data_IF_098489864447
#
_entry.id   IF_098489864447
#
_cell.length_a   1.000
_cell.length_b   1.000
_cell.length_c   1.000
_cell.angle_alpha   90.00
_cell.angle_beta   90.00
_cell.angle_gamma   90.00
#
_symmetry.space_group_name_H-M   'P 1'
#
loop_
_entity.id
_entity.type
_entity.pdbx_description
1 polymer ?
#
# COMPACT_ATOMS: atom_id res chain seq x y z
N UNK A 1 5.37 -9.50 19.63
CA UNK A 1 5.11 -10.57 20.38
C UNK A 1 5.68 -9.90 22.03
N UNK A 2 5.06 -10.44 23.14
CA UNK A 2 5.37 -10.40 24.35
C UNK A 2 6.50 -11.61 24.77
N UNK A 3 6.09 -12.42 24.48
CA UNK A 3 7.47 -13.80 24.28
C UNK A 3 9.22 -13.94 23.94
N UNK A 4 9.73 -13.99 24.12
CA UNK A 4 11.30 -14.63 23.58
C UNK A 4 11.29 -14.87 21.82
N UNK A 5 10.45 -15.65 21.89
CA UNK A 5 10.19 -16.32 20.58
C UNK A 5 9.01 -16.40 20.03
N UNK A 6 8.94 -16.87 18.77
CA UNK A 6 7.51 -16.65 18.62
C UNK A 6 6.67 -17.85 18.92
N UNK A 7 6.90 -19.18 19.46
CA UNK A 7 6.73 -19.86 20.07
C UNK A 7 6.63 -19.92 21.65
N UNK A 8 7.25 -19.06 22.00
CA UNK A 8 7.41 -18.79 23.55
C UNK A 8 8.33 -18.34 24.37
N UNK A 9 9.06 -18.26 25.68
CA UNK A 9 9.74 -17.65 26.69
C UNK A 9 11.48 -18.94 26.10
N UNK A 10 11.40 -19.85 25.91
CA UNK A 10 12.29 -20.78 25.81
C UNK A 10 12.71 -21.14 24.23
N UNK A 11 14.09 -21.65 24.44
CA UNK A 11 14.52 -22.46 22.74
C UNK A 11 14.83 -23.72 23.25
N UNK A 12 14.25 -24.98 21.69
CA UNK A 12 14.93 -25.90 22.29
C UNK A 12 15.98 -26.35 20.72
N UNK A 13 16.65 -27.40 20.47
CA UNK A 13 17.10 -27.49 18.84
C UNK A 13 15.89 -27.92 18.30
N UNK A 14 14.98 -28.57 18.73
CA UNK A 14 13.56 -28.82 17.63
C UNK A 14 13.06 -27.81 17.16
N UNK A 15 13.24 -26.24 17.64
CA UNK A 15 12.82 -25.38 17.49
C UNK A 15 13.57 -24.29 16.26
N UNK A 16 14.43 -24.44 15.91
CA UNK A 16 15.43 -23.62 15.00
C UNK A 16 16.74 -24.30 14.93
N UNK A 17 17.56 -23.99 14.16
CA UNK A 17 18.91 -24.17 13.59
C UNK A 17 19.82 -22.75 14.26
N UNK A 18 20.41 -23.48 15.52
CA UNK A 18 21.49 -22.57 16.23
C UNK A 18 22.63 -23.56 16.47
N UNK A 19 23.52 -22.54 17.33
CA UNK A 19 24.45 -23.22 17.80
C UNK A 19 24.30 -24.40 18.64
N UNK A 20 23.48 -24.51 19.21
CA UNK A 20 22.93 -25.90 20.25
C UNK A 20 22.65 -26.71 19.62
N UNK A 21 22.44 -26.54 18.37
CA UNK A 21 21.57 -27.90 17.57
C UNK A 21 23.06 -29.02 17.44
N UNK A 22 23.79 -28.31 17.21
CA UNK A 22 25.49 -28.85 16.62
C UNK A 22 25.54 -28.89 15.39
N UNK A 23 24.58 -28.45 14.20
CA UNK A 23 24.62 -29.02 12.53
C UNK A 23 26.11 -28.33 12.34
N UNK A 24 25.66 -27.29 12.54
CA UNK A 24 27.79 -26.34 12.34
C UNK A 24 27.51 -25.55 10.79
N UNK A 25 26.08 -25.58 10.16
CA UNK A 25 26.46 -24.78 8.77
C UNK A 25 24.41 -24.82 9.02
N UNK A 26 23.69 -23.79 8.14
CA UNK A 26 22.80 -23.80 7.21
C UNK A 26 22.11 -25.02 6.88
N UNK A 27 20.82 -25.33 7.20
CA UNK A 27 19.91 -26.34 6.61
C UNK A 27 19.19 -25.71 5.42
N UNK A 28 18.29 -27.20 5.33
CA UNK A 28 17.22 -26.16 3.88
C UNK A 28 16.41 -25.84 4.71
N UNK A 29 15.75 -24.70 3.78
CA UNK A 29 14.55 -24.25 4.44
C UNK A 29 13.29 -24.72 5.17
N UNK A 30 12.15 -24.58 5.96
CA UNK A 30 11.35 -25.06 6.36
C UNK A 30 11.21 -26.32 6.89
N UNK A 31 12.34 -26.82 7.45
CA UNK A 31 12.80 -28.20 8.68
C UNK A 31 12.03 -27.76 9.39
N UNK A 32 12.01 -26.51 10.14
CA UNK A 32 11.43 -26.76 11.91
C UNK A 32 9.60 -25.94 11.57
N UNK A 33 9.33 -26.17 12.70
CA UNK A 33 7.89 -25.60 12.23
C UNK A 33 7.36 -24.26 12.46
N UNK A 34 6.60 -23.94 11.20
CA UNK A 34 6.31 -22.90 10.97
C UNK A 34 5.76 -22.06 12.34
N UNK A 35 6.02 -20.69 12.40
CA UNK A 35 5.20 -19.35 13.15
C UNK A 35 3.81 -19.62 13.14
N UNK A 36 3.11 -19.05 14.16
CA UNK A 36 1.57 -19.08 13.82
C UNK A 36 0.91 -17.95 12.45
N UNK A 37 1.44 -17.29 12.16
CA UNK A 37 2.19 -16.73 10.81
C UNK A 37 2.16 -17.79 9.39
N UNK A 38 2.51 -18.79 9.77
CA UNK A 38 2.99 -19.47 8.41
C UNK A 38 4.56 -19.25 8.12
N UNK A 39 5.28 -18.70 8.94
CA UNK A 39 6.24 -18.56 8.44
C UNK A 39 7.58 -19.49 8.83
N UNK A 40 8.47 -19.74 8.08
CA UNK A 40 9.53 -20.75 8.34
C UNK A 40 10.67 -20.18 9.10
N UNK A 41 11.72 -20.78 10.31
CA UNK A 41 12.57 -19.93 10.17
C UNK A 41 12.78 -18.60 10.31
N UNK A 42 11.97 -18.42 10.91
CA UNK A 42 12.05 -16.39 11.52
C UNK A 42 12.87 -16.62 12.80
N UNK A 43 14.06 -17.81 13.29
CA UNK A 43 14.71 -17.48 14.49
C UNK A 43 15.54 -19.05 13.87
N UNK A 44 17.05 -18.61 13.86
CA UNK A 44 18.22 -19.36 13.65
C UNK A 44 18.53 -19.56 11.83
N UNK A 45 19.13 -20.65 11.87
CA UNK A 45 19.27 -20.26 9.96
C UNK A 45 20.67 -19.59 9.46
N UNK A 46 20.21 -18.23 9.18
CA UNK A 46 20.68 -17.28 8.80
C UNK A 46 20.53 -15.67 9.18
N UNK A 47 21.22 -15.34 9.71
CA UNK A 47 20.52 -13.72 10.28
C UNK A 47 19.55 -13.15 8.57
N UNK A 48 19.19 -12.18 8.89
CA UNK A 48 18.24 -12.21 7.71
C UNK A 48 18.38 -10.45 6.95
N UNK A 49 18.75 -9.98 6.27
CA UNK A 49 18.79 -8.60 6.15
C UNK A 49 17.27 -7.79 5.68
N UNK A 50 17.10 -6.72 6.08
CA UNK A 50 15.85 -5.86 6.72
C UNK A 50 16.11 -4.33 5.81
N UNK A 51 14.85 -4.03 5.29
CA UNK A 51 15.15 -2.70 4.00
C UNK A 51 15.00 -1.52 5.63
N UNK A 52 15.05 -1.66 6.96
CA UNK A 52 15.61 -0.97 7.50
C UNK A 52 17.32 -0.54 7.92
N UNK A 53 16.82 0.90 7.65
CA UNK A 53 18.66 1.95 8.54
C UNK A 53 18.36 1.39 10.29
N UNK A 54 19.46 0.92 10.19
CA UNK A 54 20.04 0.73 12.17
C UNK A 54 19.95 2.30 12.76
N UNK A 55 18.97 2.34 13.94
CA UNK A 55 19.61 3.10 14.99
C UNK A 55 19.50 2.33 16.35
N UNK A 56 20.40 2.32 16.91
CA UNK A 56 20.69 2.09 18.36
C UNK A 56 19.61 2.06 19.39
N UNK A 57 18.35 3.14 19.12
CA UNK A 57 17.69 3.50 20.00
C UNK A 57 16.23 2.44 19.03
N UNK A 58 15.49 2.08 20.11
CA UNK A 58 13.75 1.99 19.39
C UNK A 58 12.70 2.86 19.39
N UNK A 59 12.34 3.07 18.19
CA UNK A 59 11.31 3.52 18.31
C UNK A 59 10.33 3.97 19.66
N UNK A 60 10.32 5.15 20.03
CA UNK A 60 9.10 5.56 21.27
C UNK A 60 8.11 5.29 20.88
N UNK A 61 7.08 5.25 21.63
CA UNK A 61 5.49 5.79 21.78
C UNK A 61 4.90 3.96 21.66
N UNK A 62 3.58 3.82 21.91
CA UNK A 62 2.55 3.07 22.43
C UNK A 62 1.28 3.13 21.48
N UNK A 63 0.58 2.51 20.81
CA UNK A 63 1.37 1.88 20.54
C UNK A 63 2.22 2.09 18.87
N UNK A 64 3.85 1.48 18.56
CA UNK A 64 3.68 1.91 17.41
C UNK A 64 3.88 1.44 16.28
N UNK A 65 3.18 2.12 15.37
CA UNK A 65 2.23 1.75 13.81
C UNK A 65 3.18 1.62 12.85
N UNK A 66 3.66 0.22 12.16
CA UNK A 66 4.96 0.52 11.04
C UNK A 66 5.76 0.93 10.84
N UNK A 67 6.61 0.89 12.02
CA UNK A 67 7.87 1.86 11.81
C UNK A 67 8.72 1.61 11.05
N UNK A 68 9.43 2.63 9.85
CA UNK A 68 10.37 2.51 8.73
C UNK A 68 11.32 2.56 9.53
N UNK A 69 12.35 2.03 10.62
CA UNK A 69 13.41 2.64 10.89
C UNK A 69 13.73 3.91 10.82
N UNK A 70 14.95 4.01 11.03
CA UNK A 70 16.04 5.48 10.89
C UNK A 70 15.49 6.35 10.02
N UNK A 71 15.58 7.42 9.56
CA UNK A 71 15.44 7.90 8.38
C UNK A 71 16.57 8.34 7.91
N UNK A 72 18.44 8.02 8.40
CA UNK A 72 19.33 8.28 7.63
C UNK A 72 20.04 7.25 8.39
N UNK A 73 21.14 6.86 7.67
CA UNK A 73 22.44 5.67 7.93
C UNK A 73 22.54 5.48 7.20
N UNK A 74 23.92 4.46 7.29
CA UNK A 74 24.69 3.70 6.94
C UNK A 74 24.76 2.03 6.69
N UNK A 75 23.83 1.67 8.13
CA UNK A 75 23.98 -0.01 8.48
C UNK A 75 22.53 -0.10 8.56
N UNK A 76 22.44 -1.18 7.98
CA UNK A 76 20.61 -1.84 8.02
C UNK A 76 20.44 -2.84 9.12
N UNK A 77 19.49 -3.16 9.42
CA UNK A 77 19.23 -4.23 10.17
C UNK A 77 19.54 -5.21 9.89
N UNK A 78 19.99 -6.31 10.58
CA UNK A 78 19.76 -7.91 10.69
C UNK A 78 18.91 -8.46 11.72
N UNK A 79 18.20 -9.65 11.86
CA UNK A 79 17.58 -10.11 12.41
C UNK A 79 17.39 -11.69 12.53
N UNK A 80 16.80 -12.41 13.23
CA UNK A 80 16.27 -13.91 13.12
C UNK A 80 17.39 -15.04 13.71
N UNK A 81 18.72 -13.82 13.97
CA UNK A 81 20.01 -14.57 14.38
C UNK A 81 20.39 -15.88 13.31
N UNK A 82 21.31 -16.71 13.80
CA UNK A 82 22.09 -17.41 12.85
C UNK A 82 22.32 -18.92 13.40
N UNK A 83 22.89 -20.33 12.72
CA UNK A 83 23.50 -21.18 13.03
C UNK A 83 24.65 -21.10 14.05
N UNK A 84 25.14 -20.57 13.85
CA UNK A 84 26.26 -19.61 14.71
C UNK A 84 26.04 -19.46 15.94
N UNK A 85 24.86 -18.76 15.88
CA UNK A 85 24.61 -18.14 17.10
C UNK A 85 24.07 -18.82 18.48
N UNK A 86 23.88 -18.78 19.51
CA UNK A 86 23.41 -18.82 20.75
C UNK A 86 22.00 -18.46 21.12
N UNK A 87 21.36 -19.58 21.82
CA UNK A 87 19.50 -18.82 21.49
C UNK A 87 18.91 -17.49 21.51
N UNK A 88 19.99 -16.67 22.86
CA UNK A 88 19.68 -15.50 23.45
C UNK A 88 19.64 -14.41 21.95
N UNK A 89 20.70 -14.81 20.58
CA UNK A 89 20.81 -14.02 19.90
C UNK A 89 19.65 -14.36 18.47
N UNK A 90 18.72 -15.08 18.96
CA UNK A 90 18.20 -15.21 17.75
C UNK A 90 16.60 -15.25 18.71
N UNK A 91 16.11 -14.33 19.66
CA UNK A 91 14.96 -13.94 19.88
C UNK A 91 14.58 -12.47 18.91
N UNK A 92 13.26 -12.46 19.35
CA UNK A 92 12.68 -11.69 18.39
C UNK A 92 12.72 -10.40 18.21
N UNK A 93 12.75 -9.57 19.76
CA UNK A 93 13.36 -8.72 19.83
C UNK A 93 15.17 -8.22 19.12
N UNK A 94 16.05 -9.56 19.18
CA UNK A 94 17.13 -9.12 18.50
C UNK A 94 17.57 -8.38 17.30
N UNK A 95 18.17 -7.78 16.94
CA UNK A 95 18.69 -6.73 15.95
C UNK A 95 20.38 -7.13 16.24
N UNK A 96 21.16 -7.15 14.96
CA UNK A 96 22.41 -6.73 14.57
C UNK A 96 22.17 -5.59 13.63
N UNK A 97 23.39 -5.16 13.21
CA UNK A 97 23.48 -4.20 12.24
C UNK A 97 24.96 -4.79 11.64
N UNK A 98 24.75 -4.25 10.16
CA UNK A 98 26.00 -4.22 9.06
C UNK A 98 26.03 -2.91 8.10
N UNK A 99 26.96 -3.04 7.40
CA UNK A 99 27.08 -2.18 6.03
C UNK A 99 26.11 -3.00 4.65
N UNK A 100 25.60 -2.19 3.99
CA UNK A 100 25.04 -2.99 3.03
C UNK A 100 26.02 -4.35 1.89
N UNK A 101 27.79 -3.90 2.62
CA UNK A 101 28.47 -4.52 1.41
C UNK A 101 29.18 -5.55 2.13
N UNK A 102 29.03 -5.92 3.52
CA UNK A 102 28.86 -7.08 4.55
C UNK A 102 28.89 -8.61 3.92
N UNK A 103 29.65 -9.38 3.93
CA UNK A 103 29.51 -10.30 3.37
C UNK A 103 29.76 -11.67 4.46
N UNK A 104 28.78 -12.35 4.79
CA UNK A 104 29.33 -13.61 6.06
C UNK A 104 28.42 -15.27 5.59
N UNK A 105 28.49 -16.28 5.67
CA UNK A 105 28.19 -17.51 5.29
C UNK A 105 26.71 -17.66 6.54
N UNK A 106 26.52 -16.89 7.74
CA UNK A 106 25.81 -16.92 8.48
C UNK A 106 24.70 -15.78 7.97
N UNK A 107 25.09 -14.90 7.24
CA UNK A 107 23.71 -13.95 6.49
C UNK A 107 22.83 -13.70 4.72
N UNK A 108 21.84 -14.27 4.93
CA UNK A 108 21.29 -14.21 3.70
C UNK A 108 20.09 -13.22 3.82
N UNK A 109 18.97 -13.19 3.43
CA UNK A 109 17.67 -12.69 2.82
C UNK A 109 16.31 -13.21 2.52
N UNK A 110 15.50 -12.34 2.92
CA UNK A 110 14.03 -12.96 2.78
C UNK A 110 13.54 -12.22 1.69
N UNK A 111 12.84 -12.68 0.45
CA UNK A 111 12.40 -11.82 -0.30
C UNK A 111 10.52 -11.51 0.53
N UNK A 112 10.19 -10.46 0.40
CA UNK A 112 8.58 -10.28 1.20
C UNK A 112 7.98 -9.49 -0.20
N UNK A 113 6.96 -9.92 -0.28
CA UNK A 113 6.05 -8.96 -1.20
C UNK A 113 4.70 -8.59 0.18
N UNK A 114 4.54 -6.88 -0.03
CA UNK A 114 3.62 -6.18 0.46
C UNK A 114 2.79 -6.66 -0.69
N UNK A 115 1.39 -7.04 0.08
CA UNK A 115 0.32 -7.13 -0.94
C UNK A 115 -0.25 -5.67 -1.17
N UNK A 116 -0.18 -5.30 -2.25
CA UNK A 116 -0.96 -4.25 -2.30
C UNK A 116 -2.26 -4.06 -2.13
N UNK A 117 -3.11 -3.45 -1.71
CA UNK A 117 -4.84 -3.46 -1.66
C UNK A 117 -4.87 -2.78 -2.65
N UNK A 118 -5.96 -3.54 -2.63
CA UNK A 118 -6.93 -3.55 -4.20
C UNK A 118 -7.38 -1.48 -3.70
N UNK A 119 -7.41 -1.12 -5.11
CA UNK A 119 -7.71 -0.37 -4.96
C UNK A 119 -9.49 -0.22 -5.65
N UNK A 120 -10.45 0.42 -4.30
CA UNK A 120 -11.81 0.29 -4.54
C UNK A 120 -12.41 1.46 -3.92
N UNK A 121 -11.54 2.95 -4.01
CA UNK A 121 -12.56 4.05 -4.51
C UNK A 121 -12.20 4.60 -5.70
N UNK A 122 -13.29 4.68 -5.67
CA UNK A 122 -14.12 5.78 -7.18
C UNK A 122 -13.77 6.93 -7.42
N UNK A 123 -13.30 7.55 -8.49
CA UNK A 123 -12.79 8.98 -8.77
C UNK A 123 -13.92 10.08 -8.78
N UNK A 124 -13.25 10.80 -7.96
CA UNK A 124 -14.14 11.98 -7.72
C UNK A 124 -14.70 12.67 -9.17
N UNK A 125 -16.13 12.86 -9.24
CA UNK A 125 -16.33 13.71 -10.69
C UNK A 125 -16.98 15.29 -10.22
N UNK A 126 -16.34 16.70 -10.15
CA UNK A 126 -16.80 17.33 -10.31
C UNK A 126 -17.15 18.66 -11.07
N UNK A 127 -18.60 18.61 -10.97
CA UNK A 127 -19.40 19.44 -12.49
C UNK A 127 -18.97 21.22 -12.40
N UNK A 128 -18.50 21.78 -13.26
CA UNK A 128 -17.83 22.84 -13.54
C UNK A 128 -19.55 23.47 -13.33
N UNK A 129 -19.77 24.49 -13.33
CA UNK A 129 -21.02 25.60 -13.64
C UNK A 129 -22.58 24.94 -12.56
N UNK A 130 -22.42 23.60 -11.70
CA UNK A 130 -23.24 23.04 -11.17
C UNK A 130 -23.62 22.08 -11.87
N UNK A 131 -24.79 21.42 -10.81
CA UNK A 131 -25.52 20.29 -11.35
C UNK A 131 -26.64 20.15 -12.36
N UNK A 132 -27.27 21.70 -12.11
CA UNK A 132 -28.63 22.36 -12.77
C UNK A 132 -27.88 24.17 -13.85
N UNK A 133 -28.57 23.42 -14.91
CA UNK A 133 -27.44 24.73 -15.69
C UNK A 133 -29.09 25.85 -16.55
N UNK A 134 -29.07 27.27 -16.29
CA UNK A 134 -30.17 27.32 -17.16
C UNK A 134 -29.51 27.92 -18.63
N UNK A 135 -30.36 27.41 -20.33
CA UNK A 135 -30.18 27.80 -20.82
C UNK A 135 -31.03 28.81 -22.13
N UNK A 136 -30.74 29.32 -22.67
CA UNK A 136 -31.84 30.01 -23.78
C UNK A 136 -32.25 29.38 -25.15
N UNK A 137 -32.98 29.20 -25.12
CA UNK A 137 -33.29 28.53 -26.61
C UNK A 137 -32.73 29.50 -27.77
N UNK A 138 -32.05 28.79 -28.82
CA UNK A 138 -31.43 29.73 -29.93
C UNK A 138 -30.06 29.96 -29.48
N UNK A 139 -29.99 29.58 -28.54
CA UNK A 139 -28.06 29.71 -28.58
C UNK A 139 -27.36 28.77 -27.90
N UNK A 140 -26.10 29.29 -29.10
CA UNK A 140 -25.22 28.19 -28.62
C UNK A 140 -24.23 27.13 -27.50
N UNK A 141 -24.87 26.01 -27.51
CA UNK A 141 -24.54 25.19 -25.81
C UNK A 141 -23.31 25.56 -25.66
N UNK A 142 -22.65 25.56 -24.88
CA UNK A 142 -21.18 25.44 -24.47
C UNK A 142 -21.25 25.22 -23.06
N UNK A 143 -20.45 23.75 -23.00
CA UNK A 143 -20.50 22.87 -21.88
C UNK A 143 -19.60 23.81 -20.98
N UNK A 144 -20.49 23.85 -19.52
CA UNK A 144 -19.10 24.88 -18.38
C UNK A 144 -17.73 23.57 -18.01
N UNK A 145 -18.01 21.87 -18.16
CA UNK A 145 -17.25 21.26 -17.78
C UNK A 145 -16.94 20.40 -16.24
N UNK A 146 -16.28 19.92 -16.51
CA UNK A 146 -15.88 18.81 -15.40
C UNK A 146 -14.22 18.45 -14.92
N UNK A 147 -14.33 18.49 -14.12
CA UNK A 147 -13.11 17.80 -13.55
C UNK A 147 -13.33 16.15 -12.83
N UNK A 148 -12.16 15.52 -12.64
CA UNK A 148 -12.19 13.98 -12.72
C UNK A 148 -10.75 13.92 -11.62
N UNK A 149 -10.96 13.23 -10.40
CA UNK A 149 -9.67 13.33 -9.73
C UNK A 149 -10.20 11.69 -8.73
N UNK A 150 -9.20 11.76 -8.91
CA UNK A 150 -8.55 9.61 -7.95
C UNK A 150 -7.34 10.20 -7.54
N UNK A 151 -7.47 9.11 -5.76
CA UNK A 151 -6.43 9.60 -4.88
C UNK A 151 -5.38 8.72 -5.31
N UNK A 152 -5.88 7.79 -5.75
CA UNK A 152 -4.41 7.13 -6.46
C UNK A 152 -3.92 6.77 -8.02
N UNK A 153 -4.88 7.22 -8.64
CA UNK A 153 -4.66 7.82 -10.21
C UNK A 153 -4.10 8.66 -10.71
N UNK A 154 -4.10 9.84 -9.60
CA UNK A 154 -4.77 11.54 -9.96
C UNK A 154 -5.71 12.01 -10.67
N UNK A 155 -5.25 13.31 -11.82
CA UNK A 155 -6.36 13.65 -12.54
C UNK A 155 -6.48 13.03 -13.65
N UNK A 156 -7.70 12.41 -13.79
CA UNK A 156 -8.70 11.75 -14.87
C UNK A 156 -9.54 12.93 -15.63
N UNK A 157 -9.72 13.92 -15.47
CA UNK A 157 -10.25 14.92 -16.22
C UNK A 157 -10.55 14.54 -17.99
N UNK A 158 -9.50 14.36 -18.44
CA UNK A 158 -9.20 13.61 -19.96
C UNK A 158 -9.99 12.50 -19.95
N UNK A 159 -10.02 11.42 -19.71
CA UNK A 159 -10.84 10.20 -19.46
C UNK A 159 -12.25 10.23 -19.26
N UNK A 160 -12.63 11.55 -18.70
CA UNK A 160 -14.21 11.72 -18.36
C UNK A 160 -14.70 11.26 -19.88
N UNK A 161 -16.08 10.48 -20.05
CA UNK A 161 -16.96 10.60 -21.54
C UNK A 161 -18.53 11.12 -20.98
N UNK A 162 -18.57 12.12 -21.83
CA UNK A 162 -19.80 12.43 -21.70
C UNK A 162 -21.36 12.05 -22.80
N UNK A 163 -22.36 11.27 -22.35
CA UNK A 163 -23.44 11.04 -23.22
C UNK A 163 -24.77 11.50 -23.02
N UNK A 164 -25.44 11.75 -23.43
CA UNK A 164 -26.76 12.64 -23.67
C UNK A 164 -26.73 13.89 -24.62
N UNK A 165 -27.92 14.49 -25.09
CA UNK A 165 -27.41 15.27 -26.08
C UNK A 165 -28.52 16.69 -25.65
N UNK A 166 -28.09 18.02 -25.77
CA UNK A 166 -29.02 19.15 -25.31
C UNK A 166 -29.59 19.76 -26.50
N UNK A 167 -30.57 19.48 -27.04
CA UNK A 167 -31.57 20.26 -27.83
C UNK A 167 -32.37 21.52 -27.71
N UNK A 168 -30.90 22.39 -28.39
CA UNK A 168 -30.89 24.06 -27.99
C UNK A 168 -31.81 24.67 -28.59
N UNK A 169 -33.03 24.52 -29.48
CA UNK A 169 -33.79 25.44 -30.28
C UNK A 169 -34.99 24.49 -29.74
N UNK A 170 -35.03 23.59 -29.19
CA UNK A 170 -36.24 23.28 -28.13
C UNK A 170 -36.35 23.31 -26.50
N UNK A 171 -37.39 24.11 -25.72
CA UNK A 171 -37.28 23.94 -24.99
C UNK A 171 -37.65 22.80 -23.79
N UNK A 172 -37.38 22.57 -23.02
CA UNK A 172 -37.16 21.74 -22.32
C UNK A 172 -36.52 21.10 -20.85
N UNK A 173 -36.53 19.74 -20.68
CA UNK A 173 -35.54 19.83 -19.58
C UNK A 173 -34.38 17.94 -20.00
N UNK A 174 -33.37 18.43 -20.31
CA UNK A 174 -32.12 17.31 -20.92
C UNK A 174 -30.98 17.12 -20.05
N UNK A 175 -30.68 15.87 -19.84
CA UNK A 175 -29.65 15.37 -19.31
C UNK A 175 -28.38 15.02 -20.05
N UNK A 176 -27.27 15.70 -19.20
CA UNK A 176 -25.90 15.06 -20.10
C UNK A 176 -25.20 13.98 -18.41
N UNK A 177 -24.87 12.83 -18.88
CA UNK A 177 -24.24 12.05 -18.15
C UNK A 177 -22.80 11.85 -18.32
N UNK A 178 -22.08 12.15 -17.07
CA UNK A 178 -20.35 12.15 -17.24
C UNK A 178 -20.27 11.02 -16.38
N UNK A 179 -18.80 10.12 -17.08
CA UNK A 179 -18.33 8.52 -16.65
C UNK A 179 -17.55 8.89 -16.39
N UNK A 180 -16.53 8.35 -15.68
CA UNK A 180 -14.86 7.59 -15.91
C UNK A 180 -14.69 6.83 -14.96
N UNK A 181 -13.76 5.89 -15.26
CA UNK A 181 -13.02 5.24 -14.73
C UNK A 181 -11.76 5.30 -14.25
N UNK A 182 -11.29 5.06 -13.36
CA UNK A 182 -9.82 4.64 -12.76
C UNK A 182 -9.27 3.69 -13.45
N UNK A 183 -8.34 3.47 -13.22
CA UNK A 183 -7.12 2.53 -13.63
C UNK A 183 -7.40 1.05 -13.16
N UNK A 184 -8.15 0.75 -11.89
CA UNK A 184 -8.73 -0.78 -11.27
C UNK A 184 -10.12 -0.58 -11.53
N UNK A 185 -10.60 -0.09 -12.44
CA UNK A 185 -11.69 -0.27 -12.79
C UNK A 185 -13.16 0.52 -11.88
N UNK A 186 -13.25 1.04 -10.77
CA UNK A 186 -13.91 1.85 -10.26
C UNK A 186 -14.56 3.16 -10.92
N UNK A 187 -15.88 3.09 -11.17
CA UNK A 187 -16.94 3.98 -11.83
C UNK A 187 -17.30 4.72 -10.58
N UNK A 188 -16.88 6.12 -11.92
CA UNK A 188 -17.83 7.12 -11.15
C UNK A 188 -18.78 7.53 -12.19
N UNK A 189 -20.16 8.86 -11.76
CA UNK A 189 -21.44 8.95 -12.57
C UNK A 189 -22.01 9.96 -12.19
N UNK A 190 -21.45 11.31 -12.95
CA UNK A 190 -22.50 12.79 -12.09
C UNK A 190 -23.09 13.10 -13.67
N UNK A 191 -24.15 13.59 -13.07
CA UNK A 191 -25.91 14.04 -14.21
C UNK A 191 -26.04 15.41 -14.20
N UNK A 192 -25.90 16.15 -15.43
CA UNK A 192 -26.01 17.69 -15.60
C UNK A 192 -27.50 17.58 -15.92
N UNK A 193 -28.29 18.17 -15.12
CA UNK A 193 -29.52 18.72 -15.65
C UNK A 193 -29.28 20.20 -16.19
N UNK A 194 -29.87 20.29 -17.88
CA UNK A 194 -29.83 21.48 -18.56
C UNK A 194 -31.49 21.90 -19.01
N UNK A 195 -31.93 23.26 -18.40
CA UNK A 195 -33.13 23.51 -18.89
C UNK A 195 -32.84 24.47 -19.82
N UNK A 196 -33.38 24.37 -21.27
CA UNK A 196 -33.70 25.00 -22.12
C UNK A 196 -35.27 26.11 -22.24
N UNK A 197 -35.06 27.11 -22.06
CA UNK A 197 -35.89 27.87 -21.40
C UNK A 197 -36.03 29.03 -22.85
N UNK A 198 -37.44 29.65 -22.56
CA UNK A 198 -37.82 30.56 -24.23
C UNK A 198 -36.76 32.13 -24.12
N UNK A 199 -36.60 32.67 -25.34
CA UNK A 199 -35.74 34.13 -25.19
C UNK A 199 -37.22 35.14 -24.19
N UNK A 200 -36.37 35.77 -23.65
CA UNK A 200 -37.18 36.63 -22.96
C UNK A 200 -38.25 37.43 -23.72
N UNK A 201 -39.39 37.61 -23.51
CA UNK A 201 -40.38 38.56 -24.38
C UNK A 201 -39.41 39.89 -24.92
N UNK A 202 -39.32 40.44 -26.25
CA UNK A 202 -39.29 41.86 -27.24
C UNK A 202 -40.05 42.67 -26.85
#
# INVERSE_FOLDING_TARGET
TTTMYSWGATIATSNANYFSSGIGQTTDIGQYAANPWGFFDMHGNVWEWTADLYDATYPTGNPVIDPLGAASGSRRVLRGGSWSHIGSGLRSAKRLDHTPSYRHISLGFRVGFQAVKPDTESPELVLSGGVEVTHVAGQAWAEPGVEAHDVRDGNLTNRVSVSGLVDVNATGLYVLTYTVSDTAGNLATANRKVRVTPPAPT
#
